data_IF_380012696352
#
_entry.id   IF_380012696352
#
_cell.length_a   1.000
_cell.length_b   1.000
_cell.length_c   1.000
_cell.angle_alpha   90.00
_cell.angle_beta   90.00
_cell.angle_gamma   90.00
#
_symmetry.space_group_name_H-M   'P 1'
#
loop_
_entity.id
_entity.type
_entity.pdbx_description
1 polymer ?
#
# COMPACT_ATOMS: atom_id res chain seq x y z
N UNK A 1 3.06 -46.03 16.90
CA UNK A 1 2.28 -45.00 16.60
C UNK A 1 3.00 -43.59 17.56
N UNK A 2 4.31 -43.39 17.96
CA UNK A 2 5.05 -42.55 18.69
C UNK A 2 5.79 -41.38 17.90
N UNK A 3 6.24 -41.69 16.65
CA UNK A 3 7.70 -41.02 16.14
C UNK A 3 7.02 -39.95 14.98
N UNK A 4 5.35 -39.98 14.19
CA UNK A 4 4.85 -38.44 14.04
C UNK A 4 4.92 -37.80 15.39
N UNK A 5 4.24 -37.65 16.33
CA UNK A 5 3.85 -36.82 17.25
C UNK A 5 5.36 -36.05 17.83
N UNK A 6 6.93 -37.37 18.11
CA UNK A 6 7.85 -36.55 18.17
C UNK A 6 7.88 -35.43 16.85
N UNK A 7 7.82 -35.98 15.73
CA UNK A 7 8.51 -35.20 14.74
C UNK A 7 7.95 -33.82 14.84
N UNK A 8 6.86 -33.66 15.13
CA UNK A 8 5.78 -32.45 15.18
C UNK A 8 6.00 -31.45 15.82
N UNK A 9 6.41 -32.11 17.32
CA UNK A 9 6.73 -31.40 18.53
C UNK A 9 8.59 -30.74 18.40
N UNK A 10 9.80 -31.17 17.38
CA UNK A 10 10.61 -31.02 16.94
C UNK A 10 10.39 -29.71 15.96
N UNK A 11 9.29 -29.96 15.08
CA UNK A 11 9.00 -28.71 14.09
C UNK A 11 8.85 -27.38 14.61
N UNK A 12 7.73 -27.53 15.68
CA UNK A 12 7.30 -26.64 16.83
C UNK A 12 8.32 -26.06 18.00
N UNK A 13 9.39 -26.69 17.96
CA UNK A 13 10.97 -26.34 19.10
C UNK A 13 11.78 -26.29 18.65
N UNK A 14 11.48 -25.78 17.01
CA UNK A 14 13.00 -25.59 15.84
C UNK A 14 13.41 -24.27 16.83
N UNK A 15 14.09 -23.44 17.04
CA UNK A 15 14.67 -22.27 17.91
C UNK A 15 14.74 -21.89 16.13
N UNK A 16 14.34 -21.17 16.65
CA UNK A 16 13.54 -19.62 15.26
C UNK A 16 14.48 -18.51 15.43
N UNK A 17 15.89 -18.68 15.12
CA UNK A 17 16.72 -17.82 14.81
C UNK A 17 16.06 -16.38 14.65
N UNK A 18 16.23 -15.43 14.92
CA UNK A 18 15.33 -13.78 15.17
C UNK A 18 16.14 -13.21 14.21
N UNK A 19 16.79 -13.60 13.69
CA UNK A 19 17.98 -12.83 12.43
C UNK A 19 17.57 -12.44 11.51
N UNK A 20 16.37 -11.31 11.77
CA UNK A 20 15.44 -11.03 10.25
C UNK A 20 16.63 -9.90 9.45
N UNK A 21 17.79 -9.61 9.74
CA UNK A 21 18.76 -9.32 8.98
C UNK A 21 18.83 -9.63 7.70
N UNK A 22 18.61 -10.81 6.98
CA UNK A 22 18.39 -10.86 5.91
C UNK A 22 17.27 -11.14 5.34
N UNK A 23 16.35 -11.82 6.26
CA UNK A 23 14.75 -11.79 5.98
C UNK A 23 13.93 -10.88 5.91
N UNK A 24 14.12 -10.06 6.72
CA UNK A 24 13.22 -8.46 6.30
C UNK A 24 13.63 -8.13 4.77
N UNK A 25 14.73 -7.81 4.51
CA UNK A 25 14.80 -7.24 3.08
C UNK A 25 14.68 -8.32 2.08
N UNK A 26 14.77 -9.37 1.97
CA UNK A 26 14.12 -10.49 1.15
C UNK A 26 12.49 -10.75 0.41
N UNK A 27 12.00 -10.38 1.80
CA UNK A 27 10.90 -10.33 1.90
C UNK A 27 9.90 -8.89 1.61
N UNK A 28 10.85 -7.88 1.49
CA UNK A 28 10.47 -6.08 1.00
C UNK A 28 10.43 -6.66 -0.39
N UNK A 29 11.68 -7.13 -0.83
CA UNK A 29 12.22 -7.57 -2.44
C UNK A 29 11.47 -7.81 -3.49
N UNK A 30 10.79 -9.53 -2.58
CA UNK A 30 9.70 -10.00 -3.09
C UNK A 30 8.87 -9.95 -3.23
N UNK A 31 8.33 -8.62 -2.04
CA UNK A 31 6.80 -7.89 -1.91
C UNK A 31 6.58 -7.03 -3.08
N UNK A 32 7.70 -5.86 -3.11
CA UNK A 32 7.70 -5.13 -4.18
C UNK A 32 7.71 -5.57 -5.73
N UNK A 33 8.93 -6.30 -5.75
CA UNK A 33 8.53 -7.09 -7.37
C UNK A 33 7.20 -7.18 -7.63
N UNK A 34 6.02 -8.06 -6.85
CA UNK A 34 5.24 -8.97 -7.13
C UNK A 34 4.21 -7.20 -7.15
N UNK A 35 4.18 -6.56 -6.51
CA UNK A 35 3.70 -5.25 -6.47
C UNK A 35 3.58 -4.72 -8.03
N UNK A 36 5.13 -4.01 -8.31
CA UNK A 36 5.22 -3.34 -9.50
C UNK A 36 4.61 -4.17 -10.86
N UNK A 37 5.01 -5.38 -10.71
CA UNK A 37 4.51 -6.44 -11.62
C UNK A 37 2.61 -6.40 -11.75
N UNK A 38 2.01 -6.34 -10.66
CA UNK A 38 0.20 -6.20 -10.68
C UNK A 38 0.10 -5.22 -10.94
N UNK A 39 0.55 -3.66 -10.44
CA UNK A 39 0.14 -2.34 -10.58
C UNK A 39 0.89 -2.62 -12.14
N UNK A 40 1.72 -2.96 -12.68
CA UNK A 40 1.63 -2.26 -14.24
C UNK A 40 1.19 -3.03 -14.98
N UNK A 41 0.28 -4.43 -14.43
CA UNK A 41 -0.80 -4.94 -15.66
C UNK A 41 -2.15 -4.30 -15.13
N UNK A 42 -2.33 -4.28 -13.90
CA UNK A 42 -4.27 -4.00 -13.85
C UNK A 42 -4.17 -2.41 -13.55
N UNK A 43 -3.28 -1.49 -13.23
CA UNK A 43 -3.42 -0.10 -12.87
C UNK A 43 -3.51 0.77 -14.23
N UNK A 44 -4.04 1.01 -13.99
CA UNK A 44 -4.73 2.56 -15.40
C UNK A 44 -4.95 3.80 -14.87
N UNK A 45 -4.95 5.12 -15.60
CA UNK A 45 -4.66 5.98 -14.97
C UNK A 45 -6.13 6.79 -15.94
N UNK A 46 -7.14 6.93 -15.13
CA UNK A 46 -8.22 7.92 -15.74
C UNK A 46 -7.90 9.07 -16.55
N UNK A 47 -8.87 10.05 -17.33
CA UNK A 47 -8.41 11.10 -18.14
C UNK A 47 -8.30 12.37 -17.43
N UNK A 48 -9.27 12.36 -16.33
CA UNK A 48 -9.28 13.47 -15.09
C UNK A 48 -7.94 13.24 -14.13
N UNK A 49 -7.43 12.46 -14.05
CA UNK A 49 -5.50 12.06 -13.14
C UNK A 49 -4.84 12.14 -13.95
N UNK A 50 -4.40 11.98 -15.43
CA UNK A 50 -3.78 12.22 -16.26
C UNK A 50 -3.24 13.54 -16.08
N UNK A 51 -1.07 13.20 -16.17
CA UNK A 51 -0.81 14.52 -16.63
C UNK A 51 -1.05 16.20 -17.62
N UNK A 52 -1.62 14.86 -18.84
CA UNK A 52 -2.14 16.10 -19.93
C UNK A 52 -3.88 16.56 -19.45
N UNK A 53 -3.99 16.70 -17.80
CA UNK A 53 -5.45 17.23 -17.68
C UNK A 53 -5.50 18.34 -18.12
N UNK A 54 -4.14 19.79 -18.37
CA UNK A 54 -4.19 20.79 -18.35
C UNK A 54 -4.79 21.00 -20.15
N UNK A 55 -3.99 20.08 -21.05
CA UNK A 55 -4.42 20.40 -22.13
C UNK A 55 -6.15 19.94 -22.44
N UNK A 56 -6.49 18.93 -21.85
CA UNK A 56 -7.64 18.51 -21.59
C UNK A 56 -8.74 19.48 -21.27
N UNK A 57 -8.40 20.44 -20.04
CA UNK A 57 -9.16 21.53 -19.94
C UNK A 57 -9.19 22.46 -20.57
N UNK A 58 -8.31 23.26 -21.35
CA UNK A 58 -8.05 24.15 -22.18
C UNK A 58 -9.23 23.50 -23.64
N UNK A 59 -9.41 22.47 -24.00
CA UNK A 59 -10.25 21.86 -25.02
C UNK A 59 -11.49 21.51 -25.20
N UNK A 60 -12.08 21.36 -23.81
CA UNK A 60 -12.78 21.61 -23.44
C UNK A 60 -13.65 22.42 -22.67
N UNK A 61 -13.12 23.88 -22.63
CA UNK A 61 -13.67 25.31 -21.82
C UNK A 61 -13.75 25.11 -20.40
N UNK A 62 -13.40 23.61 -19.43
CA UNK A 62 -13.72 23.90 -18.41
C UNK A 62 -12.64 24.94 -17.60
N UNK A 63 -13.86 25.95 -16.55
CA UNK A 63 -13.18 27.23 -15.79
C UNK A 63 -12.62 27.26 -15.10
N UNK A 64 -12.54 26.15 -14.30
CA UNK A 64 -12.39 25.48 -12.88
C UNK A 64 -12.01 24.26 -12.40
N UNK A 65 -10.78 24.09 -11.74
CA UNK A 65 -10.34 22.82 -10.82
C UNK A 65 -11.08 22.09 -10.15
N UNK A 66 -12.29 23.22 -9.93
CA UNK A 66 -13.03 22.00 -8.61
C UNK A 66 -14.00 21.24 -8.97
N UNK A 67 -13.77 21.65 -10.46
CA UNK A 67 -15.17 20.33 -11.22
C UNK A 67 -14.28 18.92 -11.78
N UNK A 68 -13.04 18.65 -11.06
CA UNK A 68 -12.41 17.66 -11.56
C UNK A 68 -12.34 16.78 -9.53
N UNK A 69 -12.95 15.92 -9.64
CA UNK A 69 -13.19 14.69 -8.52
C UNK A 69 -11.93 14.63 -7.56
N UNK A 70 -10.57 14.42 -8.54
CA UNK A 70 -9.17 14.06 -7.90
C UNK A 70 -9.03 15.54 -7.42
N UNK A 71 -9.05 16.55 -7.66
CA UNK A 71 -8.55 18.36 -6.88
C UNK A 71 -9.50 18.37 -5.79
N UNK A 72 -10.55 18.25 -5.88
CA UNK A 72 -11.41 18.57 -5.02
C UNK A 72 -11.20 17.15 -4.13
N UNK A 73 -10.73 16.34 -4.26
CA UNK A 73 -10.63 15.26 -2.82
C UNK A 73 -9.09 14.93 -2.11
N UNK A 74 -8.12 15.52 -3.52
CA UNK A 74 -6.80 15.49 -2.79
C UNK A 74 -6.66 15.99 -1.12
N UNK A 75 -7.22 17.63 -0.96
CA UNK A 75 -7.43 17.59 0.20
C UNK A 75 -7.73 17.35 1.47
N UNK A 76 -8.95 16.13 1.66
CA UNK A 76 -8.81 15.44 2.38
C UNK A 76 -8.02 13.76 2.66
N UNK A 77 -7.90 13.53 1.13
CA UNK A 77 -6.75 12.29 1.41
C UNK A 77 -5.42 12.74 1.96
N UNK A 78 -4.87 14.03 1.94
CA UNK A 78 -3.82 14.26 2.57
C UNK A 78 -4.27 14.49 3.92
N UNK A 79 -4.91 15.18 4.25
CA UNK A 79 -5.08 14.80 5.98
C UNK A 79 -5.18 13.50 6.41
N UNK A 80 -5.99 12.71 5.87
CA UNK A 80 -5.98 11.06 5.98
C UNK A 80 -4.67 10.53 5.84
N UNK A 81 -4.24 11.32 4.97
CA UNK A 81 -2.39 10.48 5.21
C UNK A 81 -1.25 10.67 6.23
N UNK A 82 -1.47 12.13 6.43
CA UNK A 82 -0.88 12.44 7.55
C UNK A 82 -1.25 11.89 8.79
N UNK A 83 -2.06 11.51 9.14
CA UNK A 83 -2.92 10.98 10.32
C UNK A 83 -2.54 9.51 10.40
N UNK A 84 -2.08 8.97 9.08
CA UNK A 84 -1.61 7.32 9.58
C UNK A 84 -0.19 7.16 9.43
N UNK A 85 0.61 8.28 8.81
CA UNK A 85 1.75 8.09 8.52
C UNK A 85 2.59 8.75 10.15
N UNK A 86 1.98 10.02 10.56
CA UNK A 86 2.61 11.00 11.31
C UNK A 86 1.36 10.89 12.36
N UNK A 87 -0.08 10.71 12.39
CA UNK A 87 -0.77 10.74 14.11
C UNK A 87 -0.30 9.18 14.34
N UNK A 88 -0.52 8.25 13.79
CA UNK A 88 -0.46 6.91 14.00
C UNK A 88 1.15 6.79 14.84
N UNK A 89 2.10 7.03 14.07
CA UNK A 89 3.81 6.91 13.95
C UNK A 89 4.06 7.49 15.36
N UNK A 90 4.03 8.84 15.28
CA UNK A 90 4.38 9.81 16.39
C UNK A 90 3.18 9.17 18.09
N UNK A 91 2.29 8.30 17.35
CA UNK A 91 1.33 8.42 18.87
C UNK A 91 2.27 7.28 19.41
N UNK A 92 2.51 6.17 18.23
CA UNK A 92 3.41 4.79 19.58
C UNK A 92 4.44 5.07 19.59
N UNK A 93 4.91 6.40 19.97
CA UNK A 93 6.31 6.59 19.97
C UNK A 93 6.50 7.16 21.65
N UNK A 94 5.83 7.07 22.44
CA UNK A 94 5.49 7.18 23.89
C UNK A 94 5.98 6.44 24.84
N UNK A 95 6.81 5.20 23.92
CA UNK A 95 7.41 4.26 24.38
C UNK A 95 8.89 4.27 24.41
N UNK A 96 9.79 4.39 25.77
CA UNK A 96 10.89 5.05 25.88
C UNK A 96 11.43 4.01 25.20
N UNK A 97 11.77 3.00 25.14
CA UNK A 97 12.67 2.12 24.18
C UNK A 97 12.21 1.62 22.72
N UNK A 98 11.35 1.90 22.21
CA UNK A 98 10.74 0.99 21.30
C UNK A 98 10.08 2.60 19.87
N UNK A 99 9.97 3.72 20.43
CA UNK A 99 10.21 4.83 19.92
C UNK A 99 10.52 4.85 18.09
N UNK A 100 12.14 4.72 18.23
CA UNK A 100 12.39 4.39 16.25
C UNK A 100 11.66 2.85 15.49
N UNK A 101 11.68 2.04 16.74
CA UNK A 101 11.06 0.67 15.96
C UNK A 101 9.93 0.95 15.16
N UNK A 102 9.14 1.66 16.55
CA UNK A 102 7.50 1.84 15.92
C UNK A 102 7.03 2.66 15.17
N UNK A 103 7.75 3.56 15.12
CA UNK A 103 7.50 4.58 13.77
C UNK A 103 8.21 3.74 12.58
N UNK A 104 9.30 3.48 12.70
CA UNK A 104 9.92 2.06 11.07
C UNK A 104 9.22 1.38 10.67
N UNK A 105 8.24 0.45 11.76
CA UNK A 105 7.59 -0.28 11.37
C UNK A 105 6.31 -0.21 11.16
N UNK A 106 5.73 1.27 11.44
CA UNK A 106 4.47 2.51 11.11
C UNK A 106 4.75 2.39 9.63
N UNK A 107 5.64 3.54 9.29
CA UNK A 107 6.15 3.60 7.77
C UNK A 107 6.28 2.38 7.08
N UNK A 108 6.83 1.43 7.28
CA UNK A 108 7.00 0.19 6.08
C UNK A 108 5.58 -0.62 5.92
N UNK A 109 4.51 -0.72 7.17
CA UNK A 109 3.67 -1.62 7.10
C UNK A 109 2.70 -0.72 5.94
N UNK A 110 2.26 0.76 6.30
CA UNK A 110 1.47 1.77 5.88
C UNK A 110 2.18 1.34 3.92
N UNK A 111 2.84 1.51 3.58
CA UNK A 111 3.62 1.51 2.61
C UNK A 111 3.23 0.50 1.99
N UNK A 112 3.22 -0.57 2.05
CA UNK A 112 2.83 -1.74 1.73
C UNK A 112 1.29 -2.05 1.70
N UNK A 113 0.83 -1.63 2.77
CA UNK A 113 -0.44 -1.30 3.21
C UNK A 113 -1.67 -0.75 2.31
N UNK A 114 -0.76 0.23 1.33
CA UNK A 114 -1.61 1.55 0.84
C UNK A 114 -1.66 0.76 -0.97
N UNK A 115 -0.10 -0.01 -1.31
CA UNK A 115 -0.20 -0.70 -2.29
C UNK A 115 -1.34 -1.81 -2.67
N UNK A 116 -1.41 -2.60 -1.45
CA UNK A 116 -2.33 -3.84 -1.81
C UNK A 116 -3.73 -3.29 -1.48
N UNK A 117 -3.82 -2.25 -0.77
CA UNK A 117 -5.38 -1.97 -0.52
C UNK A 117 -5.84 -1.34 -2.08
N UNK A 118 -5.18 -0.40 -2.53
CA UNK A 118 -5.53 -0.11 -3.72
C UNK A 118 -5.75 -1.29 -4.80
N UNK A 119 -5.30 -1.77 -4.36
CA UNK A 119 -5.21 -3.47 -5.87
C UNK A 119 -6.38 -4.25 -4.80
N UNK A 120 -6.52 -4.60 -4.34
CA UNK A 120 -8.36 -4.82 -3.07
C UNK A 120 -9.03 -4.04 -3.99
N UNK A 121 -9.17 -2.84 -3.58
CA UNK A 121 -10.32 -2.24 -3.60
C UNK A 121 -10.57 -1.52 -5.13
N UNK A 122 -9.58 -1.77 -5.85
CA UNK A 122 -9.57 -1.58 -7.52
C UNK A 122 -10.21 -3.14 -8.08
N UNK A 123 -10.22 -4.12 -7.61
CA UNK A 123 -10.45 -5.26 -8.10
C UNK A 123 -11.94 -5.58 -7.76
N UNK A 124 -12.42 -5.01 -6.86
CA UNK A 124 -14.14 -5.48 -6.07
C UNK A 124 -14.40 -3.97 -6.11
N UNK A 125 -14.70 -3.27 -6.89
CA UNK A 125 -14.97 -1.95 -7.33
C UNK A 125 -14.79 -1.12 -8.25
N UNK A 126 -13.73 -1.03 -8.65
CA UNK A 126 -13.56 -0.65 -10.31
C UNK A 126 -12.98 -1.50 -11.25
N UNK A 127 -12.78 -2.64 -11.41
CA UNK A 127 -12.40 -3.68 -12.31
C UNK A 127 -14.18 -3.51 -13.46
N UNK A 128 -13.80 -2.66 -14.75
CA UNK A 128 -14.26 -2.67 -15.51
C UNK A 128 -14.54 -4.33 -16.50
N UNK A 129 -15.66 -4.58 -16.19
CA UNK A 129 -15.76 -6.05 -17.31
C UNK A 129 -15.22 -6.18 -18.47
N UNK A 130 -15.21 -4.96 -19.51
CA UNK A 130 -14.71 -5.10 -20.74
C UNK A 130 -13.07 -5.56 -20.61
N UNK A 131 -12.56 -4.70 -19.63
CA UNK A 131 -11.00 -4.87 -20.17
C UNK A 131 -9.95 -5.29 -18.85
N UNK A 132 -10.78 -5.56 -18.04
CA UNK A 132 -9.91 -6.28 -17.07
C UNK A 132 -8.98 -5.17 -16.03
N UNK A 133 -9.23 -3.68 -16.25
CA UNK A 133 -8.17 -2.83 -15.85
C UNK A 133 -9.22 -2.07 -14.82
N UNK A 134 -8.01 -1.55 -13.62
CA UNK A 134 -8.45 -0.82 -12.46
C UNK A 134 -8.32 0.52 -12.93
N UNK A 135 -9.39 0.88 -13.28
CA UNK A 135 -9.04 2.50 -13.61
C UNK A 135 -9.01 3.13 -12.30
N UNK A 136 -7.73 3.87 -11.78
CA UNK A 136 -7.65 5.12 -11.10
C UNK A 136 -7.83 6.57 -11.20
#
# INVERSE_FOLDING_TARGET
MGNCIQSVKDLCSRPKNTNVRLSLPAVCFVWQIAMIILFGVFIRYNEESHTRWVEFKSSHNITSDAENDFYFRYPSFQDVHVMIFVGFGFLMTFLKRYSFGAVGFNFLVAAFGIQWALLMQGWFHSLDYTDGKIKI
#
